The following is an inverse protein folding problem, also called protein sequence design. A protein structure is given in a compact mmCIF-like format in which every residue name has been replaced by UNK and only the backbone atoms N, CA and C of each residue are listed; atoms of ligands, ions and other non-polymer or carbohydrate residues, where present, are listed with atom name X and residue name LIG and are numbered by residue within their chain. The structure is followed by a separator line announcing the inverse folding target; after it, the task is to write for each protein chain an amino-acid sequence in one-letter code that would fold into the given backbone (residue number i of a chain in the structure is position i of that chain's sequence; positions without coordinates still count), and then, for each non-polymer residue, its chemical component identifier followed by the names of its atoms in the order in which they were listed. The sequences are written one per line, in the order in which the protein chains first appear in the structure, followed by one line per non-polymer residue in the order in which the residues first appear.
data_IF_831803640664
#
_entry.id   IF_831803640664
#
_cell.length_a   1.000
_cell.length_b   1.000
_cell.length_c   1.000
_cell.angle_alpha   90.00
_cell.angle_beta   90.00
_cell.angle_gamma   90.00
#
_symmetry.space_group_name_H-M   'P 1'
#
loop_
_entity.id
_entity.type
_entity.pdbx_description
1 polymer ?
#
# COMPACT_ATOMS: atom_id res chain seq x y z
N UNK A 1 -6.99 -22.73 3.54
CA UNK A 1 -7.44 -21.49 2.65
C UNK A 1 -6.75 -20.80 1.53
N UNK A 2 -6.73 -20.59 0.42
CA UNK A 2 -6.22 -19.71 -0.96
C UNK A 2 -6.25 -18.77 -1.47
N UNK A 3 -5.70 -18.11 -1.68
CA UNK A 3 -5.68 -16.48 -2.16
C UNK A 3 -6.02 -16.72 -3.72
N UNK A 4 -7.34 -16.57 -4.44
CA UNK A 4 -7.57 -16.55 -5.93
C UNK A 4 -7.28 -15.36 -6.85
N UNK A 5 -7.27 -14.11 -5.93
CA UNK A 5 -6.88 -12.68 -6.35
C UNK A 5 -7.94 -11.78 -6.65
N UNK A 6 -9.20 -12.36 -5.99
CA UNK A 6 -10.23 -11.18 -6.05
C UNK A 6 -10.55 -11.04 -4.43
N UNK A 7 -9.50 -11.02 -3.75
CA UNK A 7 -9.31 -10.63 -1.91
C UNK A 7 -9.51 -9.07 -2.27
N UNK A 8 -10.46 -8.67 -1.44
CA UNK A 8 -10.58 -7.69 -1.16
C UNK A 8 -12.05 -6.73 -1.40
N UNK A 9 -12.29 -5.01 -1.39
CA UNK A 9 -13.66 -4.83 -1.51
C UNK A 9 -13.65 -3.49 -2.27
N UNK A 10 -14.46 -3.38 -3.08
CA UNK A 10 -14.71 -1.75 -3.83
C UNK A 10 -15.43 -1.31 -2.34
N UNK A 11 -15.16 -0.10 -1.92
CA UNK A 11 -15.73 1.21 -1.32
C UNK A 11 -15.86 2.35 -1.50
N UNK A 12 -16.81 3.38 -1.09
CA UNK A 12 -17.34 4.00 -1.33
C UNK A 12 -16.09 5.55 -0.97
N UNK A 13 -16.16 6.70 -1.55
CA UNK A 13 -15.46 7.43 -1.00
C UNK A 13 -15.51 7.68 0.08
N UNK A 14 -17.23 7.88 0.89
CA UNK A 14 -17.13 8.49 2.21
C UNK A 14 -16.76 7.44 2.83
N UNK A 15 -17.01 6.32 2.63
CA UNK A 15 -16.12 5.26 3.55
C UNK A 15 -14.85 5.67 3.47
N UNK A 16 -14.62 5.58 2.51
CA UNK A 16 -12.87 5.37 2.37
C UNK A 16 -12.66 6.89 3.15
N UNK A 17 -12.89 7.96 3.05
CA UNK A 17 -12.72 9.63 3.95
C UNK A 17 -12.80 8.57 5.07
N UNK A 18 -13.96 8.44 5.50
CA UNK A 18 -14.45 8.15 7.00
C UNK A 18 -12.73 7.28 7.81
N UNK A 19 -12.27 6.48 7.35
CA UNK A 19 -11.30 5.04 7.62
C UNK A 19 -9.67 6.13 7.09
N UNK A 20 -10.18 7.01 6.47
CA UNK A 20 -8.63 7.55 6.43
C UNK A 20 -8.58 8.79 7.11
N UNK A 21 -9.77 9.23 7.57
CA UNK A 21 -9.70 10.46 8.72
C UNK A 21 -9.57 9.68 10.20
N UNK A 22 -9.80 8.59 10.53
CA UNK A 22 -9.32 8.25 11.57
C UNK A 22 -8.16 7.83 12.44
N UNK A 23 -7.48 7.44 10.75
CA UNK A 23 -6.02 7.41 11.19
C UNK A 23 -4.98 8.80 11.32
N UNK A 24 -5.78 9.63 10.58
CA UNK A 24 -5.20 10.98 10.71
C UNK A 24 -5.44 11.62 11.82
N UNK A 25 -6.48 11.06 12.53
CA UNK A 25 -6.77 11.65 13.88
C UNK A 25 -6.07 11.34 15.51
N UNK A 26 -5.13 9.90 14.82
CA UNK A 26 -4.22 9.35 15.53
C UNK A 26 -2.74 9.91 15.54
N UNK A 27 -2.24 10.64 14.59
CA UNK A 27 -0.97 10.77 14.18
C UNK A 27 -0.78 12.64 14.39
N UNK A 28 0.77 12.91 14.76
CA UNK A 28 0.74 14.27 14.62
C UNK A 28 1.14 15.10 13.17
N UNK A 29 0.53 16.30 12.72
CA UNK A 29 0.75 16.90 11.58
C UNK A 29 2.43 16.62 11.47
N UNK A 30 1.91 16.10 10.02
CA UNK A 30 3.79 16.46 9.19
C UNK A 30 4.17 15.06 9.04
N UNK A 31 3.14 13.90 9.85
CA UNK A 31 3.28 11.89 9.49
C UNK A 31 2.86 11.71 8.37
N UNK A 32 3.18 10.89 7.67
CA UNK A 32 2.79 10.35 6.39
C UNK A 32 1.61 9.95 6.45
N UNK A 33 0.62 10.01 5.82
CA UNK A 33 -0.75 9.64 5.65
C UNK A 33 -0.82 8.66 4.73
N UNK A 34 0.70 8.88 3.56
CA UNK A 34 -0.09 8.04 2.38
C UNK A 34 1.24 7.57 1.58
N UNK A 35 1.07 6.50 0.60
CA UNK A 35 2.38 6.51 0.22
C UNK A 35 1.87 5.71 -1.53
N UNK A 36 3.24 6.35 -2.26
CA UNK A 36 2.60 6.43 -4.27
C UNK A 36 3.60 4.84 -4.49
N UNK A 37 3.33 3.73 -4.97
CA UNK A 37 3.79 3.25 -5.74
C UNK A 37 3.48 3.08 -7.16
N UNK A 38 4.78 3.33 -8.26
CA UNK A 38 4.16 3.55 -9.42
C UNK A 38 3.70 2.31 -10.25
N UNK A 39 3.30 2.41 -11.10
CA UNK A 39 2.28 1.70 -12.41
C UNK A 39 3.45 0.35 -12.47
N UNK A 40 4.29 0.45 -13.33
CA UNK A 40 5.33 -0.25 -13.29
C UNK A 40 6.02 -1.74 -12.65
N UNK A 41 5.78 -0.89 -11.35
CA UNK A 41 6.63 -1.42 -10.25
C UNK A 41 5.36 -2.78 -9.90
N UNK A 42 3.85 -2.12 -9.41
CA UNK A 42 2.89 -2.88 -9.30
C UNK A 42 3.05 -3.67 -10.03
N UNK A 43 3.12 -3.45 -11.48
CA UNK A 43 2.51 -4.33 -12.71
C UNK A 43 3.79 -5.70 -12.59
N UNK A 44 5.07 -5.32 -12.70
CA UNK A 44 5.98 -6.37 -12.30
C UNK A 44 5.38 -7.17 -11.27
N UNK A 45 5.50 -6.74 -10.33
CA UNK A 45 5.31 -7.75 -9.47
C UNK A 45 3.91 -7.98 -9.35
N UNK A 46 2.66 -7.83 -9.94
CA UNK A 46 1.93 -9.05 -10.27
C UNK A 46 1.59 -9.92 -11.29
N UNK A 47 2.97 -9.59 -12.45
CA UNK A 47 2.84 -10.35 -13.98
C UNK A 47 3.89 -11.72 -13.46
N UNK A 48 4.30 -11.86 -12.11
CA UNK A 48 5.39 -12.95 -11.95
C UNK A 48 4.11 -14.10 -11.46
N UNK A 49 5.06 -15.17 -11.92
CA UNK A 49 4.20 -16.51 -12.48
C UNK A 49 3.64 -16.84 -11.09
N UNK A 50 2.54 -17.54 -10.70
CA UNK A 50 1.65 -17.70 -9.94
C UNK A 50 1.18 -16.79 -8.67
N UNK A 51 1.82 -15.77 -9.09
CA UNK A 51 1.36 -14.42 -8.14
C UNK A 51 -0.21 -13.96 -8.44
N UNK A 52 -1.04 -14.11 -7.00
CA UNK A 52 -2.21 -13.96 -6.82
C UNK A 52 -2.73 -12.26 -6.82
N UNK A 53 -1.79 -11.44 -6.22
CA UNK A 53 -1.69 -10.26 -5.50
C UNK A 53 -0.63 -9.44 -4.55
N UNK A 54 -1.19 -9.02 -3.75
CA UNK A 54 0.20 -7.86 -3.37
C UNK A 54 -0.13 -7.95 -2.09
N UNK A 55 0.79 -8.66 -1.36
CA UNK A 55 0.89 -8.05 0.32
C UNK A 55 1.45 -6.98 0.89
N UNK A 56 1.19 -6.11 1.43
CA UNK A 56 1.38 -4.41 2.02
C UNK A 56 1.87 -4.82 3.30
N UNK A 57 3.54 -4.44 3.50
CA UNK A 57 4.11 -4.73 5.33
C UNK A 57 3.58 -3.39 5.26
N UNK A 58 3.72 -3.03 6.90
CA UNK A 58 3.99 -2.11 7.42
C UNK A 58 5.62 -1.60 7.53
N UNK A 59 6.38 -0.69 7.54
CA UNK A 59 7.77 -0.56 7.89
C UNK A 59 8.15 1.15 7.57
N UNK A 60 9.02 1.17 8.70
CA UNK A 60 9.80 2.60 8.62
C UNK A 60 11.05 2.19 7.95
N UNK A 61 11.40 3.67 7.24
CA UNK A 61 12.35 3.92 5.92
C UNK A 61 13.88 4.49 6.75
N UNK A 62 14.25 4.78 6.07
CA UNK A 62 15.98 5.08 7.19
C UNK A 62 15.94 6.42 7.21
N UNK A 63 14.57 7.25 6.98
CA UNK A 63 14.28 8.41 7.56
C UNK A 63 13.39 7.70 8.56
N UNK A 64 13.26 7.31 9.41
CA UNK A 64 12.45 6.72 10.33
C UNK A 64 11.02 7.48 9.82
N UNK A 65 10.50 7.46 8.79
CA UNK A 65 8.42 7.52 8.56
C UNK A 65 8.27 6.31 8.03
N UNK A 66 6.92 6.54 8.38
CA UNK A 66 6.31 4.93 7.86
C UNK A 66 6.18 4.85 6.44
N UNK A 67 6.31 3.93 6.08
CA UNK A 67 5.91 3.81 4.20
C UNK A 67 5.79 1.73 4.17
N UNK A 68 5.54 1.55 3.10
CA UNK A 68 5.59 0.16 3.10
C UNK A 68 6.28 -0.88 1.91
N UNK A 69 6.39 -1.66 2.07
CA UNK A 69 7.16 -3.16 1.79
C UNK A 69 6.23 -4.27 0.68
N UNK A 70 6.17 -3.50 -0.56
CA UNK A 70 5.47 -4.80 -1.35
C UNK A 70 5.90 -5.88 -1.86
N UNK A 71 5.37 -7.28 -1.61
CA UNK A 71 5.20 -8.04 -2.03
C UNK A 71 4.07 -9.14 -2.79
N UNK A 72 4.62 -9.99 -3.56
CA UNK A 72 4.14 -10.78 -4.46
C UNK A 72 3.44 -11.74 -3.36
N UNK A 73 2.33 -12.09 -3.66
CA UNK A 73 1.65 -13.56 -2.46
C UNK A 73 1.02 -14.58 -3.63
N UNK A 74 1.52 -16.08 -3.33
CA UNK A 74 0.80 -17.01 -3.98
C UNK A 74 -0.29 -17.04 -3.40
N UNK A 75 -0.89 -18.35 -4.22
CA UNK A 75 -1.94 -19.25 -3.76
C UNK A 75 -2.43 -19.73 -2.65
N UNK A 76 -0.87 -20.59 -1.59
CA UNK A 76 -1.14 -20.85 -1.03
C UNK A 76 -0.82 -19.58 0.53
N UNK A 77 -0.89 -18.26 -0.42
CA UNK A 77 -0.84 -17.39 1.02
C UNK A 77 0.61 -16.88 1.23
N UNK A 78 1.50 -17.47 0.56
CA UNK A 78 2.95 -17.47 0.71
C UNK A 78 3.59 -16.07 0.10
N UNK A 79 4.32 -15.29 0.96
CA UNK A 79 5.51 -14.26 0.25
C UNK A 79 6.19 -15.06 -1.07
N UNK A 80 6.06 -14.26 -2.15
CA UNK A 80 7.34 -15.01 -3.09
C UNK A 80 8.38 -13.96 -2.51
N UNK A 81 9.55 -14.83 -1.86
CA UNK A 81 10.61 -13.47 -1.03
C UNK A 81 11.64 -14.22 -1.95
N UNK A 82 11.52 -15.00 -2.95
CA UNK A 82 12.30 -14.88 -4.16
C UNK A 82 12.29 -14.23 -4.83
N UNK A 83 11.30 -13.72 -5.10
CA UNK A 83 11.15 -12.76 -6.35
C UNK A 83 10.87 -11.22 -5.95
N UNK A 84 9.83 -10.29 -6.55
CA UNK A 84 10.06 -8.97 -6.38
C UNK A 84 10.10 -8.50 -5.34
N UNK A 85 10.49 -7.50 -4.81
CA UNK A 85 9.68 -6.56 -3.18
C UNK A 85 10.58 -5.55 -3.44
N UNK A 86 9.21 -4.45 -3.50
CA UNK A 86 9.37 -3.39 -3.82
C UNK A 86 9.25 -2.13 -2.44
N UNK A 87 10.00 -1.38 -2.41
CA UNK A 87 10.06 -0.29 -1.29
C UNK A 87 10.40 1.19 -2.24
N UNK A 88 10.39 2.08 -1.15
CA UNK A 88 11.29 3.31 -1.54
C UNK A 88 9.69 4.39 -2.42
N UNK A 89 8.45 3.99 -1.63
CA UNK A 89 7.63 4.52 -1.79
C UNK A 89 7.30 6.05 -1.69
N UNK A 90 7.11 7.08 -2.43
CA UNK A 90 7.34 8.17 -2.48
C UNK A 90 5.80 9.29 -1.43
N UNK A 91 6.60 9.54 -0.23
CA UNK A 91 5.38 9.93 0.75
C UNK A 91 4.24 11.27 0.75
N UNK A 92 2.95 10.89 1.44
CA UNK A 92 2.54 12.17 1.66
C UNK A 92 2.13 12.45 2.88
N UNK A 93 2.85 13.36 3.35
CA UNK A 93 3.35 14.47 2.79
C UNK A 93 4.53 13.88 2.37
N UNK A 94 5.63 14.67 1.73
CA UNK A 94 5.34 16.19 0.81
C UNK A 94 4.45 15.85 -0.56
N UNK A 95 4.54 14.63 -0.89
CA UNK A 95 4.34 14.06 -2.78
C UNK A 95 3.11 13.77 -2.41
N UNK A 96 1.86 14.97 -2.72
CA UNK A 96 0.49 14.80 -2.50
C UNK A 96 -0.15 14.93 -3.87
N UNK A 97 -1.30 14.52 -3.78
CA UNK A 97 -1.65 15.11 -4.80
C UNK A 97 -2.98 16.41 -4.23
N UNK A 98 -3.97 16.84 -5.01
CA UNK A 98 -4.69 17.39 -4.75
C UNK A 98 -5.57 17.44 -3.67
N UNK A 99 -6.06 18.59 -2.59
CA UNK A 99 -6.63 17.97 -1.50
C UNK A 99 -7.85 18.07 -1.84
N UNK A 100 -8.44 16.29 -0.73
CA UNK A 100 -9.60 15.86 -1.12
C UNK A 100 -10.18 14.79 -0.07
N UNK A 101 -11.13 14.73 -0.16
CA UNK A 101 -11.85 13.62 1.13
C UNK A 101 -11.08 12.64 2.00
N UNK A 102 -9.91 11.93 0.91
CA UNK A 102 -9.00 11.28 1.25
C UNK A 102 -7.34 11.83 2.45
N UNK A 103 -7.12 12.66 2.10
CA UNK A 103 -5.62 13.31 2.34
C UNK A 103 -6.27 14.33 3.15
N UNK A 104 -7.04 14.98 3.28
CA UNK A 104 -7.55 16.45 4.16
C UNK A 104 -8.94 16.32 5.44
#
# INVERSE_FOLDING_TARGET
MSFNGNEGDFITLREGSEMTKRYRDTIQPGEVIAVFMGKEKIKAILDQSECKGIRFYFAVNDKGENTLVLVGADSNQNDMVNGLIADNCPPCPNICGNSNNLNS
#
